data_IF_796177745954
#
_entry.id   IF_796177745954
#
_cell.length_a   1.000
_cell.length_b   1.000
_cell.length_c   1.000
_cell.angle_alpha   90.00
_cell.angle_beta   90.00
_cell.angle_gamma   90.00
#
_symmetry.space_group_name_H-M   'P 1'
#
loop_
_entity.id
_entity.type
_entity.pdbx_description
1 polymer ?
#
# COMPACT_ATOMS: atom_id res chain seq x y z
N UNK A 1 -36.24 24.44 42.66
CA UNK A 1 -37.24 23.93 43.12
C UNK A 1 -37.12 22.28 43.35
N UNK A 2 -37.18 21.76 44.61
CA UNK A 2 -36.81 20.56 44.84
C UNK A 2 -38.11 19.56 44.62
N UNK A 3 -38.17 18.35 44.14
CA UNK A 3 -38.81 16.96 44.70
C UNK A 3 -38.71 15.56 43.67
N UNK A 4 -37.89 15.06 43.99
CA UNK A 4 -37.92 13.43 45.20
C UNK A 4 -38.67 12.38 44.37
N UNK A 5 -37.95 11.36 44.26
CA UNK A 5 -38.19 9.72 43.78
C UNK A 5 -39.42 9.41 45.05
N UNK A 6 -39.56 8.25 44.88
CA UNK A 6 -39.32 7.31 45.61
C UNK A 6 -39.05 5.64 45.45
N UNK A 7 -38.52 5.01 46.44
CA UNK A 7 -38.27 3.41 46.05
C UNK A 7 -40.01 2.91 46.73
N UNK A 8 -39.75 1.44 46.43
CA UNK A 8 -39.90 0.00 46.99
C UNK A 8 -39.38 -0.69 46.12
N UNK A 9 -39.11 -1.39 46.64
CA UNK A 9 -38.93 -2.60 47.86
C UNK A 9 -39.73 -4.00 48.14
N UNK A 10 -38.91 -5.28 48.39
CA UNK A 10 -39.30 -6.53 48.56
C UNK A 10 -40.15 -7.51 48.13
N UNK A 11 -40.36 -8.81 48.39
CA UNK A 11 -40.04 -9.59 48.96
C UNK A 11 -40.54 -10.89 48.64
N UNK A 12 -40.18 -12.01 48.48
CA UNK A 12 -40.01 -13.02 49.51
C UNK A 12 -40.47 -14.21 48.67
N UNK A 13 -38.93 -15.61 48.52
CA UNK A 13 -39.19 -16.47 49.54
C UNK A 13 -40.11 -18.01 49.26
N UNK A 14 -39.57 -19.04 49.54
CA UNK A 14 -39.98 -19.80 49.92
C UNK A 14 -39.70 -21.07 48.47
N UNK A 15 -39.39 -22.33 48.46
CA UNK A 15 -38.90 -23.25 49.33
C UNK A 15 -39.23 -24.77 48.74
N UNK A 16 -38.40 -25.85 49.26
CA UNK A 16 -38.44 -27.62 49.59
C UNK A 16 -39.06 -28.11 48.63
N UNK A 17 -38.83 -29.09 48.35
CA UNK A 17 -38.23 -30.20 48.76
C UNK A 17 -38.10 -31.37 47.68
N UNK A 18 -37.04 -32.41 47.03
CA UNK A 18 -37.18 -33.50 47.68
C UNK A 18 -37.54 -34.79 47.01
N UNK A 19 -36.58 -35.55 46.47
CA UNK A 19 -36.47 -36.83 46.66
C UNK A 19 -35.79 -37.50 45.36
N UNK A 20 -34.45 -38.38 46.34
CA UNK A 20 -33.26 -38.81 45.71
C UNK A 20 -33.79 -40.37 45.11
N UNK A 21 -33.15 -41.23 43.71
CA UNK A 21 -33.02 -42.24 43.68
C UNK A 21 -32.01 -42.59 42.98
N UNK A 22 -31.14 -43.63 43.75
CA UNK A 22 -29.94 -43.99 43.23
C UNK A 22 -30.82 -45.02 42.05
N UNK A 23 -29.62 -45.29 41.14
CA UNK A 23 -29.67 -46.53 40.08
C UNK A 23 -28.42 -46.40 39.02
N UNK A 24 -27.48 -47.02 39.44
CA UNK A 24 -26.22 -47.78 38.74
C UNK A 24 -25.48 -47.58 37.83
N UNK A 25 -24.44 -47.21 37.61
CA UNK A 25 -23.30 -47.34 37.15
C UNK A 25 -23.65 -48.55 35.87
N UNK A 26 -23.25 -47.93 34.20
CA UNK A 26 -22.97 -48.65 33.36
C UNK A 26 -21.69 -47.64 32.39
N UNK A 27 -20.56 -48.49 32.41
CA UNK A 27 -19.75 -47.92 31.57
C UNK A 27 -19.97 -47.43 30.10
N UNK A 28 -19.53 -46.70 29.43
CA UNK A 28 -19.05 -45.99 28.16
C UNK A 28 -17.61 -45.17 27.65
N UNK A 29 -16.80 -46.04 28.03
CA UNK A 29 -15.22 -45.73 27.83
C UNK A 29 -15.27 -45.45 26.82
N UNK A 30 -16.04 -45.18 25.78
CA UNK A 30 -15.79 -44.99 23.81
C UNK A 30 -15.99 -43.56 23.23
N UNK A 31 -16.37 -42.37 24.22
CA UNK A 31 -16.63 -41.25 23.15
C UNK A 31 -15.88 -40.30 23.34
N UNK A 32 -14.90 -39.80 24.10
CA UNK A 32 -14.42 -39.13 24.70
C UNK A 32 -12.68 -38.87 24.18
N UNK A 33 -12.26 -40.04 23.41
CA UNK A 33 -11.32 -40.35 22.52
C UNK A 33 -11.47 -39.91 20.80
N UNK A 34 -12.61 -39.88 20.70
CA UNK A 34 -12.70 -39.18 18.89
C UNK A 34 -12.56 -37.42 18.94
N UNK A 35 -13.04 -37.22 20.04
CA UNK A 35 -13.14 -35.75 19.97
C UNK A 35 -11.90 -34.65 20.83
N UNK A 36 -11.09 -35.57 20.97
CA UNK A 36 -9.45 -35.66 21.18
C UNK A 36 -8.71 -35.53 19.68
N UNK A 37 -8.94 -36.18 19.17
CA UNK A 37 -8.32 -36.76 17.57
C UNK A 37 -9.13 -35.78 16.63
N UNK A 38 -10.11 -34.84 16.64
CA UNK A 38 -10.42 -33.92 15.99
C UNK A 38 -9.84 -32.77 16.19
N UNK A 39 -9.91 -32.19 17.13
CA UNK A 39 -9.25 -30.78 18.21
C UNK A 39 -7.37 -31.05 17.43
N UNK A 40 -6.55 -32.34 17.35
CA UNK A 40 -5.22 -32.19 17.11
C UNK A 40 -5.39 -32.31 16.28
N UNK A 41 -6.38 -32.48 14.99
CA UNK A 41 -6.19 -32.45 13.58
C UNK A 41 -6.41 -31.29 12.32
N UNK A 42 -7.18 -30.04 13.69
CA UNK A 42 -7.03 -28.82 13.06
C UNK A 42 -5.87 -28.02 13.38
N UNK A 43 -5.28 -28.63 13.98
CA UNK A 43 -3.97 -27.71 14.97
C UNK A 43 -2.88 -27.92 13.83
N UNK A 44 -2.51 -29.18 13.75
CA UNK A 44 -1.67 -29.75 12.59
C UNK A 44 -1.61 -29.29 11.24
N UNK A 45 -3.04 -28.93 10.73
CA UNK A 45 -3.37 -28.13 9.68
C UNK A 45 -2.85 -26.70 9.35
N UNK A 46 -2.99 -25.88 10.45
CA UNK A 46 -2.61 -24.41 10.93
C UNK A 46 -0.75 -25.14 10.53
N UNK A 47 -0.15 -25.63 11.51
CA UNK A 47 0.95 -25.62 11.70
C UNK A 47 1.99 -25.90 9.83
N UNK A 48 0.95 -27.21 9.45
CA UNK A 48 1.37 -27.31 7.53
C UNK A 48 1.49 -26.45 6.90
N UNK A 49 1.00 -25.50 7.16
CA UNK A 49 0.92 -24.49 5.75
C UNK A 49 2.32 -23.26 5.92
N UNK A 50 2.26 -22.66 7.61
CA UNK A 50 3.91 -22.16 7.77
C UNK A 50 4.94 -22.65 7.53
N UNK A 51 5.02 -24.23 7.69
CA UNK A 51 6.45 -25.52 7.36
C UNK A 51 6.49 -25.04 6.05
N UNK A 52 5.04 -25.34 5.00
CA UNK A 52 5.73 -25.53 3.70
C UNK A 52 5.77 -24.46 3.16
N UNK A 53 5.64 -23.14 3.73
CA UNK A 53 6.27 -21.45 3.59
C UNK A 53 8.03 -21.90 3.78
N UNK A 54 8.28 -22.60 4.78
CA UNK A 54 9.80 -22.51 5.16
C UNK A 54 10.45 -23.85 4.52
N UNK A 55 10.01 -24.75 4.06
CA UNK A 55 10.22 -25.96 3.36
C UNK A 55 10.65 -26.11 2.27
N UNK A 56 9.94 -24.70 1.50
CA UNK A 56 10.30 -24.46 -0.03
C UNK A 56 11.20 -23.36 0.14
N UNK A 57 12.11 -23.03 0.93
CA UNK A 57 12.98 -22.24 0.99
C UNK A 57 14.44 -23.21 0.81
N UNK A 58 14.49 -24.23 0.54
CA UNK A 58 15.07 -25.48 0.82
C UNK A 58 15.82 -25.88 -0.67
N UNK A 59 14.06 -25.56 -1.56
CA UNK A 59 14.57 -26.62 -3.06
C UNK A 59 15.28 -25.60 -3.82
N UNK A 60 16.34 -26.34 -4.52
CA UNK A 60 16.73 -25.88 -5.73
C UNK A 60 16.83 -24.07 -5.94
N UNK A 61 17.78 -23.49 -6.11
CA UNK A 61 17.65 -22.27 -6.73
C UNK A 61 17.02 -22.29 -7.62
N UNK A 62 15.39 -21.65 -7.79
CA UNK A 62 14.99 -21.03 -8.65
C UNK A 62 15.61 -19.89 -9.33
N UNK A 63 15.97 -19.73 -10.69
CA UNK A 63 16.49 -19.14 -11.29
C UNK A 63 16.11 -17.67 -10.94
N UNK A 64 16.49 -16.48 -10.37
CA UNK A 64 16.28 -15.08 -9.97
C UNK A 64 15.32 -14.49 -10.72
N UNK A 65 14.01 -14.55 -10.16
CA UNK A 65 12.72 -13.88 -11.35
C UNK A 65 13.20 -12.61 -11.32
N UNK A 66 12.96 -11.66 -12.27
CA UNK A 66 13.46 -10.35 -12.85
C UNK A 66 12.92 -9.75 -11.56
N UNK A 67 13.44 -8.95 -11.31
CA UNK A 67 12.79 -8.09 -10.46
C UNK A 67 12.30 -6.69 -10.96
N UNK A 68 10.57 -6.69 -11.14
CA UNK A 68 10.26 -5.89 -12.11
C UNK A 68 9.70 -4.54 -11.10
N UNK A 69 10.08 -4.47 -9.88
CA UNK A 69 9.58 -3.35 -8.97
C UNK A 69 9.92 -1.88 -9.85
N UNK A 70 9.20 -1.11 -11.21
CA UNK A 70 10.19 -0.56 -11.83
C UNK A 70 8.96 0.91 -11.21
N UNK A 71 9.34 2.03 -11.20
CA UNK A 71 8.60 3.55 -11.03
C UNK A 71 9.18 4.44 -12.29
N UNK A 72 8.26 4.94 -12.83
CA UNK A 72 8.40 5.66 -13.49
C UNK A 72 7.82 7.50 -13.83
N UNK A 73 8.18 8.63 -13.92
CA UNK A 73 8.12 9.95 -14.05
C UNK A 73 8.52 10.51 -15.37
N UNK A 74 7.47 11.35 -15.72
CA UNK A 74 8.23 12.37 -16.94
C UNK A 74 8.89 13.73 -15.73
N UNK A 75 9.66 14.03 -16.58
CA UNK A 75 10.51 15.59 -16.16
C UNK A 75 9.98 16.37 -16.63
N UNK A 76 10.34 17.58 -16.02
CA UNK A 76 9.40 18.89 -16.97
C UNK A 76 10.03 19.36 -18.24
N UNK A 77 10.95 18.55 -18.75
CA UNK A 77 11.75 18.79 -20.12
C UNK A 77 10.49 17.50 -21.13
N UNK A 78 9.93 17.00 -20.49
CA UNK A 78 8.80 15.83 -21.54
C UNK A 78 9.57 14.51 -21.59
N UNK A 79 11.13 14.90 -21.06
CA UNK A 79 11.53 12.71 -21.17
C UNK A 79 10.58 11.86 -19.75
N UNK A 80 10.87 10.72 -20.61
CA UNK A 80 10.44 9.86 -19.53
C UNK A 80 11.48 9.14 -19.06
N UNK A 81 11.45 8.72 -17.58
CA UNK A 81 13.06 8.62 -16.35
C UNK A 81 11.69 7.53 -15.72
N UNK A 82 12.70 6.31 -15.79
CA UNK A 82 12.42 5.26 -15.00
C UNK A 82 13.92 4.87 -13.53
N UNK A 83 13.55 4.32 -12.72
CA UNK A 83 14.07 3.59 -12.06
C UNK A 83 13.38 2.39 -11.64
N UNK A 84 14.56 1.65 -11.24
CA UNK A 84 14.40 -0.21 -11.16
C UNK A 84 15.73 -0.19 -10.32
N UNK A 85 15.43 -1.91 -9.87
CA UNK A 85 16.81 -2.48 -9.61
C UNK A 85 17.57 -3.54 -10.24
N UNK A 86 19.21 -3.02 -10.17
CA UNK A 86 19.77 -3.99 -10.67
C UNK A 86 20.70 -4.73 -9.73
N UNK A 87 20.36 -5.39 -9.83
CA UNK A 87 21.66 -6.18 -8.39
C UNK A 87 21.62 -5.27 -7.28
N UNK A 88 22.67 -5.01 -6.93
CA UNK A 88 22.86 -4.35 -5.95
C UNK A 88 23.00 -2.78 -5.81
N UNK A 89 22.02 -2.48 -7.16
CA UNK A 89 21.86 -0.87 -7.49
C UNK A 89 20.43 -0.68 -7.61
N UNK A 90 20.01 0.58 -7.59
CA UNK A 90 18.56 1.36 -8.10
C UNK A 90 19.40 1.87 -9.25
N UNK A 91 18.70 1.95 -10.65
CA UNK A 91 19.07 2.54 -11.58
C UNK A 91 18.04 3.70 -12.68
N UNK A 92 18.32 4.30 -13.08
CA UNK A 92 18.21 5.03 -13.45
C UNK A 92 17.99 5.18 -15.25
N UNK A 93 17.05 5.26 -16.03
CA UNK A 93 17.06 5.22 -17.13
C UNK A 93 16.08 6.29 -17.83
N UNK A 94 16.56 6.73 -18.76
CA UNK A 94 15.86 8.15 -19.45
C UNK A 94 15.70 7.19 -21.16
N UNK A 95 13.97 7.61 -21.41
CA UNK A 95 13.34 7.89 -22.84
C UNK A 95 13.23 8.90 -23.26
N UNK A 96 13.52 8.94 -24.80
CA UNK A 96 13.16 10.15 -25.16
C UNK A 96 11.66 9.87 -26.14
N UNK A 97 11.17 8.76 -26.54
CA UNK A 97 10.27 8.70 -26.98
C UNK A 97 9.28 7.87 -26.40
N UNK A 98 9.10 8.14 -25.33
CA UNK A 98 7.81 7.44 -24.85
C UNK A 98 8.21 5.88 -24.21
N UNK A 99 9.21 5.80 -23.94
CA UNK A 99 9.53 4.32 -23.61
C UNK A 99 9.94 3.24 -24.70
N UNK A 100 9.78 3.37 -25.85
CA UNK A 100 10.28 3.00 -26.68
C UNK A 100 11.70 2.25 -27.12
N UNK A 101 12.60 3.22 -26.74
CA UNK A 101 13.83 2.97 -26.25
C UNK A 101 14.38 4.02 -25.29
N UNK A 102 15.65 3.19 -24.90
CA UNK A 102 15.97 3.52 -23.45
C UNK A 102 17.67 3.83 -23.53
N UNK A 103 18.05 4.57 -22.83
CA UNK A 103 19.41 4.96 -22.54
C UNK A 103 20.30 4.40 -21.48
N UNK A 104 21.32 3.91 -21.90
CA UNK A 104 22.20 3.23 -20.76
C UNK A 104 21.69 3.43 -19.41
N UNK A 105 21.32 2.29 -18.07
CA UNK A 105 21.39 2.83 -17.00
C UNK A 105 22.84 3.65 -16.44
N UNK A 106 22.08 4.46 -15.17
CA UNK A 106 23.13 4.92 -14.21
C UNK A 106 22.74 4.20 -13.32
N UNK A 107 23.69 4.54 -12.28
CA UNK A 107 23.63 4.20 -10.99
C UNK A 107 23.46 5.31 -9.93
N UNK A 108 22.07 4.97 -8.89
CA UNK A 108 21.60 6.21 -8.16
C UNK A 108 22.49 5.80 -6.82
N UNK A 109 22.58 4.59 -6.43
CA UNK A 109 23.71 4.42 -5.48
C UNK A 109 25.12 3.77 -6.04
N UNK A 110 25.94 4.78 -6.16
CA UNK A 110 27.36 4.35 -6.14
C UNK A 110 27.73 3.37 -5.74
N UNK A 111 27.93 3.33 -4.42
CA UNK A 111 28.08 1.95 -3.45
C UNK A 111 26.96 1.46 -3.39
N UNK A 112 27.27 -0.26 -3.65
CA UNK A 112 26.11 -1.54 -3.42
C UNK A 112 25.47 -1.67 -2.45
N UNK A 113 24.38 -1.61 -2.41
CA UNK A 113 23.56 -1.54 -1.43
C UNK A 113 22.16 -2.70 -2.01
N UNK A 114 21.51 -3.70 -0.59
CA UNK A 114 20.51 -3.78 -0.95
C UNK A 114 19.38 -3.28 -1.40
N UNK A 115 18.45 -3.22 -2.14
CA UNK A 115 17.61 -3.00 -2.43
C UNK A 115 16.26 -3.55 -2.88
N UNK A 116 15.03 -3.31 -1.95
CA UNK A 116 13.77 -3.88 -2.20
C UNK A 116 13.40 -3.46 -3.41
N UNK A 117 12.49 -4.68 -4.00
CA UNK A 117 11.66 -4.38 -5.54
C UNK A 117 10.26 -5.58 -5.38
N UNK A 118 10.03 -5.59 -4.52
CA UNK A 118 8.63 -6.37 -3.94
C UNK A 118 7.48 -5.77 -4.54
N UNK A 119 7.16 -5.73 -5.56
CA UNK A 119 5.86 -5.24 -5.82
C UNK A 119 5.47 -4.21 -5.54
N UNK A 120 4.77 -3.12 -4.33
CA UNK A 120 4.84 -2.17 -4.12
C UNK A 120 5.62 -1.63 -3.46
N UNK A 121 6.50 -2.38 -2.70
CA UNK A 121 7.86 -1.79 -2.12
C UNK A 121 8.92 -1.64 -2.77
N UNK A 122 9.00 -0.43 -3.93
CA UNK A 122 9.81 -0.26 -5.36
C UNK A 122 10.18 0.88 -5.09
N UNK A 123 11.74 0.94 -5.60
CA UNK A 123 12.07 2.50 -5.46
C UNK A 123 10.76 3.64 -6.53
N UNK A 124 10.81 4.67 -5.65
CA UNK A 124 10.50 5.89 -6.08
C UNK A 124 11.40 6.95 -6.84
N UNK A 125 10.35 7.48 -8.12
CA UNK A 125 11.03 8.91 -8.57
C UNK A 125 10.21 10.08 -8.36
N UNK A 126 10.42 11.02 -8.31
CA UNK A 126 10.27 12.76 -8.41
C UNK A 126 11.02 13.61 -8.90
N UNK A 127 10.47 14.48 -9.60
CA UNK A 127 11.31 15.65 -9.83
C UNK A 127 11.02 17.14 -8.95
N UNK A 128 12.49 17.39 -8.43
CA UNK A 128 12.25 18.83 -8.11
C UNK A 128 11.79 20.05 -9.03
N UNK A 129 11.12 21.65 -8.56
CA UNK A 129 10.54 21.94 -9.52
C UNK A 129 12.54 23.21 -10.32
N UNK A 130 13.49 22.73 -9.35
CA UNK A 130 14.77 22.82 -9.93
C UNK A 130 15.22 21.93 -11.44
N UNK A 131 14.31 21.18 -11.91
CA UNK A 131 14.95 20.10 -12.31
C UNK A 131 15.51 18.96 -11.71
N UNK A 132 15.99 18.75 -10.35
CA UNK A 132 16.59 17.94 -9.82
C UNK A 132 15.58 16.48 -9.40
N UNK A 133 16.66 15.17 -10.20
CA UNK A 133 16.34 14.23 -9.78
C UNK A 133 15.91 13.78 -8.32
N UNK A 134 15.00 12.71 -7.67
CA UNK A 134 14.65 12.58 -6.81
C UNK A 134 14.61 11.09 -6.42
N UNK A 135 14.92 10.20 -5.97
CA UNK A 135 14.72 8.73 -6.08
C UNK A 135 14.80 8.04 -4.32
N UNK A 136 13.98 7.30 -3.73
CA UNK A 136 13.50 6.82 -2.76
C UNK A 136 13.57 5.09 -3.20
N UNK A 137 13.91 4.51 -2.12
CA UNK A 137 13.93 3.15 -1.84
C UNK A 137 13.83 2.29 -1.04
N UNK A 138 13.51 1.34 -0.35
CA UNK A 138 13.65 0.47 1.02
C UNK A 138 15.20 -0.29 0.31
N UNK A 139 16.03 0.13 1.69
CA UNK A 139 17.08 -0.90 2.10
C UNK A 139 16.89 -2.07 2.99
N UNK A 140 16.61 -3.04 2.74
CA UNK A 140 16.21 -4.61 3.80
C UNK A 140 17.35 -4.59 4.68
N UNK A 141 17.11 -5.17 5.42
CA UNK A 141 18.10 -5.18 6.77
C UNK A 141 18.15 -6.63 6.69
N UNK A 142 19.05 -7.63 7.97
CA UNK A 142 19.43 -8.75 7.75
C UNK A 142 18.05 -9.22 8.33
N UNK A 143 17.56 -8.81 9.44
CA UNK A 143 15.85 -9.78 10.01
C UNK A 143 14.96 -9.78 8.43
N UNK A 144 14.55 -10.48 8.33
CA UNK A 144 13.18 -11.00 7.15
C UNK A 144 11.90 -9.30 7.87
N UNK A 145 11.83 -8.87 6.51
CA UNK A 145 10.47 -7.91 6.23
C UNK A 145 11.01 -6.53 6.97
N UNK A 146 12.35 -6.27 7.86
CA UNK A 146 13.12 -4.97 7.93
C UNK A 146 13.98 -4.18 7.01
N UNK A 147 13.78 -3.17 7.18
CA UNK A 147 14.13 -2.16 5.95
C UNK A 147 14.62 -0.70 6.82
N UNK A 148 15.07 0.17 5.56
CA UNK A 148 15.39 1.44 6.11
C UNK A 148 15.04 2.51 4.73
N UNK A 149 14.71 3.33 5.35
CA UNK A 149 14.01 4.33 3.73
C UNK A 149 15.31 5.56 3.49
N UNK A 150 15.85 4.49 2.05
CA UNK A 150 17.12 5.39 1.50
C UNK A 150 16.32 6.91 0.65
N UNK A 151 17.18 7.38 0.27
CA UNK A 151 16.78 8.74 -0.41
C UNK A 151 17.72 9.34 -1.07
N UNK A 152 18.00 9.41 -2.38
CA UNK A 152 19.25 9.97 -3.29
C UNK A 152 18.57 11.46 -4.22
N UNK A 153 19.36 12.17 -4.34
CA UNK A 153 19.02 13.40 -5.30
C UNK A 153 20.20 13.72 -6.23
N UNK A 154 20.00 13.81 -7.56
CA UNK A 154 20.92 14.60 -8.61
C UNK A 154 20.51 15.92 -8.57
N UNK A 155 20.80 16.90 -8.60
CA UNK A 155 21.08 18.16 -8.86
C UNK A 155 21.25 18.61 -10.36
N UNK A 156 20.19 19.05 -11.21
CA UNK A 156 19.78 19.18 -12.37
C UNK A 156 20.90 19.20 -12.96
N UNK A 157 21.12 17.79 -14.45
CA UNK A 157 22.66 17.93 -14.83
C UNK A 157 23.64 17.09 -14.46
N UNK A 158 23.58 16.82 -13.24
CA UNK A 158 24.82 16.63 -12.34
C UNK A 158 24.41 14.81 -11.73
N UNK A 159 25.08 13.95 -11.40
CA UNK A 159 25.64 12.65 -10.88
C UNK A 159 24.64 13.17 -9.24
N UNK A 160 24.27 11.38 -9.22
CA UNK A 160 23.90 11.45 -7.62
C UNK A 160 24.57 11.25 -6.61
N UNK A 161 24.12 12.53 -5.51
CA UNK A 161 25.00 12.13 -4.35
C UNK A 161 25.30 11.23 -3.76
N UNK A 162 25.66 10.81 -3.08
CA UNK A 162 25.20 9.44 -1.48
C UNK A 162 24.25 9.60 -1.02
N UNK A 163 23.70 8.11 -0.92
CA UNK A 163 22.44 8.10 -0.46
C UNK A 163 22.35 8.08 0.85
N UNK A 164 21.61 8.96 1.14
CA UNK A 164 21.01 9.12 2.84
C UNK A 164 19.91 8.21 3.06
N UNK A 165 20.04 7.78 5.08
CA UNK A 165 18.53 7.57 5.47
C UNK A 165 17.96 8.63 5.87
N UNK A 166 16.33 8.23 5.58
CA UNK A 166 15.58 9.41 5.96
C UNK A 166 15.55 9.67 7.33
N UNK A 167 14.68 8.52 7.87
CA UNK A 167 14.34 8.68 9.51
C UNK A 167 15.41 8.38 10.61
N UNK A 168 15.31 9.18 11.46
CA UNK A 168 16.33 8.96 12.88
C UNK A 168 16.40 7.71 13.29
N UNK A 169 14.97 6.63 13.20
CA UNK A 169 14.80 5.33 14.05
C UNK A 169 16.35 4.20 13.35
N UNK A 170 16.60 3.87 14.12
CA UNK A 170 18.22 2.89 13.44
C UNK A 170 17.60 1.35 13.88
N UNK A 171 17.01 0.73 14.60
CA UNK A 171 16.08 -0.03 15.18
C UNK A 171 16.07 -1.10 13.71
N UNK A 172 16.59 -2.51 13.89
CA UNK A 172 16.23 -3.10 12.98
C UNK A 172 14.82 -4.04 12.78
N UNK A 173 14.03 -3.13 12.56
CA UNK A 173 12.57 -3.19 12.26
C UNK A 173 11.95 -2.58 10.91
N UNK A 174 10.80 -2.97 10.53
CA UNK A 174 10.03 -2.63 9.46
C UNK A 174 10.14 -1.01 9.31
N UNK A 175 10.83 -0.39 8.13
CA UNK A 175 10.68 0.85 7.93
C UNK A 175 10.45 0.74 5.82
N UNK A 176 9.03 0.49 6.07
CA UNK A 176 8.96 0.14 4.42
C UNK A 176 7.95 0.88 3.53
N UNK A 177 7.69 0.21 2.53
CA UNK A 177 7.17 0.87 1.57
C UNK A 177 6.35 2.29 1.38
N UNK A 178 7.66 3.24 1.53
CA UNK A 178 7.39 4.88 1.19
C UNK A 178 6.63 5.05 -0.20
N UNK A 179 6.46 6.06 0.36
CA UNK A 179 6.08 7.16 -0.73
C UNK A 179 6.72 8.36 -0.71
N UNK A 180 6.10 9.16 -1.80
CA UNK A 180 7.32 10.73 -1.95
C UNK A 180 6.18 11.43 -2.64
N UNK A 181 5.94 12.47 -2.34
CA UNK A 181 5.88 13.78 -3.38
C UNK A 181 6.60 14.71 -3.32
N UNK A 182 6.52 16.17 -3.85
CA UNK A 182 7.46 17.52 -4.36
C UNK A 182 5.89 18.27 -4.31
N UNK A 183 6.62 19.49 -3.24
CA UNK A 183 5.53 20.17 -3.57
C UNK A 183 5.85 21.52 -4.35
N UNK A 184 5.10 22.25 -4.98
CA UNK A 184 5.28 23.05 -6.08
C UNK A 184 6.22 24.28 -5.56
N UNK A 185 6.29 24.41 -4.42
CA UNK A 185 7.68 24.97 -3.30
C UNK A 185 9.24 24.28 -3.57
N UNK A 186 9.07 23.02 -3.76
CA UNK A 186 10.29 22.12 -3.60
C UNK A 186 10.56 21.61 -2.51
N UNK A 187 9.56 21.62 -1.14
CA UNK A 187 9.43 20.65 -0.21
C UNK A 187 8.95 19.35 -0.76
N UNK A 188 10.24 18.16 -0.27
CA UNK A 188 10.03 16.63 -0.27
C UNK A 188 9.25 15.93 0.72
N UNK A 189 8.59 15.40 0.76
CA UNK A 189 7.64 14.63 1.86
C UNK A 189 7.97 13.28 1.77
N UNK A 190 8.36 12.59 2.50
CA UNK A 190 8.01 11.02 2.45
C UNK A 190 7.26 10.16 3.48
N UNK A 191 6.66 9.41 3.17
CA UNK A 191 5.66 8.63 4.04
C UNK A 191 5.85 7.20 4.15
N UNK A 192 6.11 6.59 5.25
CA UNK A 192 6.10 4.98 5.27
C UNK A 192 5.38 4.39 6.10
N UNK A 193 5.60 2.80 6.08
CA UNK A 193 5.33 1.69 6.98
C UNK A 193 6.47 1.75 7.98
N UNK A 194 5.81 1.68 9.65
CA UNK A 194 6.69 1.65 10.49
C UNK A 194 6.72 0.97 11.88
N UNK A 195 7.30 -0.23 12.45
CA UNK A 195 6.61 -0.71 13.85
C UNK A 195 7.80 -0.43 15.14
N UNK A 196 8.35 1.28 14.80
CA UNK A 196 8.41 0.92 16.26
C UNK A 196 7.52 1.26 17.32
N UNK A 197 6.37 1.55 17.42
CA UNK A 197 5.25 1.90 17.89
C UNK A 197 4.66 0.38 18.62
N UNK A 198 4.80 -0.79 17.34
CA UNK A 198 4.32 -1.98 17.51
C UNK A 198 5.11 -2.75 18.11
N UNK A 199 6.76 -2.48 18.22
CA UNK A 199 7.40 -3.26 18.88
C UNK A 199 7.84 -2.60 20.22
N UNK A 200 7.38 -1.78 20.43
CA UNK A 200 7.58 -0.78 22.21
C UNK A 200 6.00 -1.45 22.69
N UNK A 201 5.09 -1.67 21.83
CA UNK A 201 3.55 -1.81 22.38
C UNK A 201 3.94 -3.38 22.92
N UNK A 202 4.65 -4.10 21.97
CA UNK A 202 4.63 -6.09 22.37
C UNK A 202 5.60 -5.75 23.51
N UNK A 203 6.93 -5.09 23.77
CA UNK A 203 7.51 -5.14 25.01
C UNK A 203 6.76 -4.48 26.18
N UNK A 204 5.68 -4.01 25.89
CA UNK A 204 5.06 -3.64 26.95
C UNK A 204 3.82 -4.24 27.35
N UNK A 205 3.45 -5.57 26.83
CA UNK A 205 2.35 -6.26 26.83
C UNK A 205 1.02 -5.71 26.53
N UNK A 206 1.13 -4.43 25.95
CA UNK A 206 -0.30 -3.68 25.16
C UNK A 206 -0.81 -4.54 24.07
N UNK A 207 -2.22 -4.21 23.41
CA UNK A 207 -2.79 -4.72 22.58
C UNK A 207 -2.22 -3.32 21.74
N UNK A 208 -1.65 -3.94 20.24
CA UNK A 208 -1.28 -2.92 19.10
C UNK A 208 -1.48 -3.78 17.67
N UNK A 209 -2.35 -3.22 16.76
CA UNK A 209 -2.69 -4.10 15.49
C UNK A 209 -1.84 -3.25 14.40
N UNK A 210 -1.79 -3.86 13.83
CA UNK A 210 -0.90 -3.68 12.29
C UNK A 210 0.97 -2.65 12.80
N UNK A 211 1.10 -1.95 11.64
CA UNK A 211 1.97 -0.92 12.01
C UNK A 211 1.53 0.66 12.39
N UNK A 212 2.27 2.07 12.27
CA UNK A 212 2.52 2.71 12.34
C UNK A 212 2.47 3.53 10.94
N UNK A 213 2.17 4.56 10.53
CA UNK A 213 2.96 5.63 9.77
C UNK A 213 3.95 6.59 10.00
N UNK A 214 4.66 6.94 9.54
CA UNK A 214 5.51 7.76 9.99
C UNK A 214 5.95 9.10 8.75
N UNK A 215 6.02 10.16 8.77
CA UNK A 215 6.22 10.96 7.65
C UNK A 215 7.88 11.77 7.91
N UNK A 216 8.63 12.37 6.83
CA UNK A 216 9.59 13.36 7.00
C UNK A 216 9.64 13.97 5.93
N UNK A 217 10.02 15.34 6.27
CA UNK A 217 9.87 16.60 5.19
C UNK A 217 11.01 17.34 5.43
N UNK A 218 11.61 17.52 4.17
CA UNK A 218 12.96 18.24 3.73
C UNK A 218 12.15 19.59 3.39
N UNK A 219 12.83 20.62 3.56
CA UNK A 219 12.33 21.96 3.32
C UNK A 219 13.55 22.26 2.49
N UNK A 220 14.76 21.93 1.93
CA UNK A 220 15.90 22.04 1.29
C UNK A 220 16.06 21.43 -0.19
N UNK A 221 14.80 20.84 -0.33
CA UNK A 221 14.77 20.12 -1.76
C UNK A 221 15.30 18.97 -1.61
N UNK A 222 15.30 18.13 -0.65
CA UNK A 222 15.88 16.33 -0.26
C UNK A 222 17.06 16.47 -0.23
N UNK A 223 18.34 17.70 0.47
CA UNK A 223 19.56 17.67 0.86
C UNK A 223 19.38 17.12 2.37
N UNK A 224 18.49 17.36 3.38
CA UNK A 224 18.48 16.85 4.78
C UNK A 224 16.69 16.97 5.01
N UNK A 225 16.28 16.08 6.28
CA UNK A 225 15.26 15.93 6.67
C UNK A 225 14.61 16.36 7.92
N UNK A 226 14.00 16.71 8.34
CA UNK A 226 13.54 16.77 9.34
C UNK A 226 13.25 15.63 10.28
N UNK A 227 13.84 15.59 11.43
CA UNK A 227 12.68 14.48 12.23
C UNK A 227 11.48 14.18 11.98
N UNK A 228 11.66 12.58 12.11
CA UNK A 228 9.39 11.94 10.95
C UNK A 228 9.02 12.41 12.22
N UNK A 229 7.57 12.54 12.28
CA UNK A 229 6.82 12.63 12.70
C UNK A 229 5.85 10.98 12.85
N UNK A 230 4.55 10.87 13.74
CA UNK A 230 3.90 9.96 13.33
C UNK A 230 3.08 10.54 13.05
N UNK A 231 2.11 10.03 11.76
CA UNK A 231 1.19 10.60 11.07
C UNK A 231 -0.58 9.27 11.59
N UNK A 232 -0.26 8.00 11.86
CA UNK A 232 -1.06 7.60 12.61
C UNK A 232 -0.94 5.86 12.79
N UNK A 233 -1.73 5.36 14.21
CA UNK A 233 -1.66 3.85 14.25
C UNK A 233 -2.30 2.90 13.87
N UNK A 234 -2.11 1.84 13.42
CA UNK A 234 -3.03 1.04 13.33
C UNK A 234 -3.06 1.14 11.72
N UNK A 235 -1.72 0.95 10.82
CA UNK A 235 -1.99 0.77 9.18
C UNK A 235 -1.67 -0.99 9.04
N UNK A 236 -2.03 -1.06 8.10
CA UNK A 236 -1.89 -2.24 7.34
C UNK A 236 0.03 -2.66 7.45
N UNK A 237 0.62 -3.77 7.58
CA UNK A 237 1.65 -3.71 7.22
C UNK A 237 2.62 -3.93 6.04
N UNK A 238 1.83 -4.45 4.92
CA UNK A 238 2.40 -4.53 3.39
C UNK A 238 1.65 -3.72 2.37
N UNK A 239 0.97 -2.37 2.20
CA UNK A 239 0.26 -2.21 1.09
C UNK A 239 1.10 -0.85 1.00
N UNK A 240 1.10 -0.41 -0.09
CA UNK A 240 1.76 0.90 -0.66
C UNK A 240 0.26 2.07 0.03
N UNK A 241 1.25 2.68 0.38
CA UNK A 241 0.35 4.30 0.68
C UNK A 241 0.33 5.21 -0.46
N UNK A 242 -1.12 5.86 -0.62
CA UNK A 242 -0.98 6.36 -1.62
C UNK A 242 -0.74 8.02 -1.62
N UNK A 243 -0.29 8.55 -2.28
CA UNK A 243 -0.24 10.24 -1.88
C UNK A 243 -0.16 11.37 -2.98
N UNK A 244 -0.87 11.92 -2.79
CA UNK A 244 -1.49 12.84 -3.47
C UNK A 244 -1.21 14.33 -3.33
N UNK A 245 -0.99 15.48 -4.11
CA UNK A 245 -1.37 16.96 -3.45
C UNK A 245 -2.72 17.11 -3.93
N UNK A 246 -3.74 18.11 -2.54
CA UNK A 246 -4.61 18.72 -2.22
C UNK A 246 -4.46 20.22 -3.19
N UNK A 247 -5.75 20.50 -3.26
CA UNK A 247 -5.92 21.73 -4.00
C UNK A 247 -5.37 22.92 -3.52
N UNK A 248 -5.16 22.52 -2.31
CA UNK A 248 -4.32 23.83 -1.06
C UNK A 248 -2.22 23.45 -1.52
N UNK A 249 -2.59 22.79 -1.91
CA UNK A 249 -0.90 22.27 -2.27
C UNK A 249 -0.18 21.34 -1.32
N UNK A 250 -1.16 20.51 0.01
CA UNK A 250 -0.59 20.25 1.36
C UNK A 250 -0.67 18.52 0.68
N UNK A 251 0.02 17.76 0.81
CA UNK A 251 0.06 16.25 0.57
C UNK A 251 -1.35 15.33 1.39
N UNK A 252 -1.80 14.80 0.93
CA UNK A 252 -2.85 13.98 0.92
C UNK A 252 -2.68 12.36 0.97
N UNK A 253 -2.54 11.66 2.26
CA UNK A 253 -2.54 10.14 2.61
C UNK A 253 -3.58 9.89 2.37
N UNK A 254 -3.35 8.04 1.56
CA UNK A 254 -4.65 7.52 1.48
C UNK A 254 -4.10 5.91 2.17
N UNK A 255 -4.47 5.16 2.84
CA UNK A 255 -3.89 3.98 2.83
C UNK A 255 -4.52 2.84 3.36
N UNK A 256 -4.53 1.46 3.46
CA UNK A 256 -5.25 0.08 4.40
C UNK A 256 -4.99 0.45 5.74
N UNK A 257 -5.89 0.83 6.54
CA UNK A 257 -5.83 1.24 8.28
C UNK A 257 -7.10 -0.11 8.99
N UNK A 258 -6.34 -0.29 9.99
CA UNK A 258 -6.83 -1.63 11.02
C UNK A 258 -8.05 -0.75 12.09
N UNK A 259 -9.53 -0.66 11.40
CA UNK A 259 -10.13 -0.12 12.13
C UNK A 259 -10.63 -1.49 12.93
N UNK A 260 -11.30 -0.70 14.16
CA UNK A 260 -11.82 -1.58 15.27
C UNK A 260 -13.55 -2.49 14.66
N UNK A 261 -13.61 -3.90 14.90
CA UNK A 261 -12.52 -4.77 16.12
C UNK A 261 -11.50 -5.59 14.98
N UNK A 262 -11.38 -5.31 13.59
CA UNK A 262 -10.40 -5.50 12.68
C UNK A 262 -10.58 -5.35 11.59
N UNK A 263 -11.32 -4.59 10.78
CA UNK A 263 -11.72 -4.10 9.47
C UNK A 263 -10.72 -3.01 8.80
N UNK A 264 -10.30 -3.67 7.71
CA UNK A 264 -9.32 -3.37 6.66
C UNK A 264 -10.02 -2.51 5.29
N UNK A 265 -10.57 -1.66 6.39
CA UNK A 265 -10.74 -0.02 4.87
C UNK A 265 -9.73 0.90 5.09
N UNK A 266 -9.86 1.84 4.48
CA UNK A 266 -8.85 2.92 4.13
C UNK A 266 -9.50 4.20 4.77
N UNK A 267 -8.24 4.80 5.15
CA UNK A 267 -8.02 6.44 6.29
C UNK A 267 -7.25 7.24 5.19
N UNK A 268 -7.91 8.38 5.57
CA UNK A 268 -7.25 9.35 4.94
C UNK A 268 -6.68 10.50 5.80
N UNK A 269 -5.88 10.79 5.14
CA UNK A 269 -4.99 12.43 6.42
C UNK A 269 -4.58 13.32 5.18
N UNK A 270 -4.66 14.45 5.57
CA UNK A 270 -4.25 15.63 5.11
C UNK A 270 -2.64 15.86 6.06
N UNK A 271 -1.43 16.25 5.18
CA UNK A 271 -0.13 16.43 5.96
C UNK A 271 -0.09 18.55 5.99
N UNK A 272 0.38 18.84 7.22
CA UNK A 272 0.65 19.84 7.15
C UNK A 272 1.96 20.10 6.28
N UNK A 273 2.41 21.13 6.41
CA UNK A 273 3.34 21.78 5.75
C UNK A 273 5.29 21.30 6.53
N UNK A 274 4.92 20.98 7.91
CA UNK A 274 5.59 20.36 8.81
C UNK A 274 5.64 18.89 8.68
N UNK A 275 4.57 18.18 8.41
CA UNK A 275 4.32 16.85 8.03
C UNK A 275 3.59 16.04 9.21
N UNK A 276 2.79 17.11 10.04
CA UNK A 276 2.13 16.70 11.23
C UNK A 276 0.85 16.76 10.22
N UNK A 277 0.15 15.87 10.72
CA UNK A 277 -1.43 14.78 10.67
C UNK A 277 -2.39 15.83 10.46
N UNK A 278 -3.14 15.84 9.78
CA UNK A 278 -4.57 16.47 10.16
C UNK A 278 -5.60 15.71 10.71
N UNK A 279 -6.62 15.79 11.16
CA UNK A 279 -7.57 14.02 11.58
C UNK A 279 -7.78 12.72 10.63
N UNK A 280 -7.05 11.92 11.11
CA UNK A 280 -7.94 10.89 10.38
C UNK A 280 -8.74 10.18 10.58
N UNK A 281 -9.31 10.17 9.16
CA UNK A 281 -10.86 10.05 8.63
C UNK A 281 -11.19 9.02 8.13
N UNK A 282 -12.11 7.61 8.31
CA UNK A 282 -12.43 6.54 7.70
C UNK A 282 -12.81 6.73 6.28
N UNK A 283 -12.01 6.32 5.11
CA UNK A 283 -12.78 6.62 3.69
C UNK A 283 -13.32 5.78 2.88
N UNK A 284 -13.49 4.37 2.96
CA UNK A 284 -14.07 3.22 2.43
C UNK A 284 -14.37 2.68 3.55
N UNK A 285 -15.86 1.72 3.12
CA UNK A 285 -17.00 1.63 4.44
C UNK A 285 -16.63 -0.02 3.78
N UNK A 286 -16.40 -0.82 3.26
CA UNK A 286 -16.70 -2.41 3.00
C UNK A 286 -16.35 -2.99 4.22
N UNK A 287 -15.65 -2.99 5.08
CA UNK A 287 -15.74 -3.57 6.19
C UNK A 287 -15.14 -4.86 5.73
N UNK A 288 -14.14 -5.01 5.40
CA UNK A 288 -13.38 -6.29 5.05
C UNK A 288 -12.69 -7.22 6.52
N UNK A 289 -12.67 -7.61 6.57
CA UNK A 289 -12.14 -8.48 7.76
C UNK A 289 -11.54 -9.78 7.25
N UNK A 290 -10.13 -9.20 7.46
CA UNK A 290 -9.13 -10.46 7.13
C UNK A 290 -7.74 -10.50 8.06
N UNK A 291 -7.51 -11.71 8.66
CA UNK A 291 -6.34 -11.75 9.21
C UNK A 291 -4.91 -12.07 8.80
N UNK A 292 -4.67 -11.35 7.39
CA UNK A 292 -3.99 -11.65 6.41
C UNK A 292 -3.25 -10.25 5.94
N UNK A 293 -2.21 -10.54 4.72
CA UNK A 293 -1.57 -9.33 4.19
C UNK A 293 -2.26 -9.29 2.94
N UNK A 294 -3.09 -8.60 2.24
CA UNK A 294 -3.60 -8.73 1.03
C UNK A 294 -2.48 -7.84 -0.24
N UNK A 295 -1.81 -7.56 0.18
CA UNK A 295 -0.39 -6.82 -0.43
C UNK A 295 -1.24 -6.05 -1.80
N UNK A 296 -2.33 -5.27 -1.82
CA UNK A 296 -2.52 -4.33 -2.77
C UNK A 296 -3.50 -3.00 -1.96
N UNK A 297 -2.72 -1.97 -2.20
CA UNK A 297 -2.78 -0.76 -1.87
C UNK A 297 -3.60 0.06 -2.58
N UNK A 298 -4.24 1.37 -2.02
CA UNK A 298 -4.83 2.10 -2.32
C UNK A 298 -3.94 2.72 -3.68
N UNK A 299 -5.10 3.99 -4.57
CA UNK A 299 -4.08 4.68 -5.67
C UNK A 299 -5.01 5.95 -4.84
N UNK A 300 -4.67 7.48 -5.37
CA UNK A 300 -5.15 8.33 -4.84
C UNK A 300 -4.85 9.72 -5.85
N UNK A 301 -5.60 10.39 -6.67
CA UNK A 301 -5.73 11.61 -7.40
C UNK A 301 -6.47 12.86 -7.01
N UNK A 302 -6.28 13.69 -7.00
CA UNK A 302 -7.03 15.08 -6.39
C UNK A 302 -7.13 15.71 -8.19
N UNK A 303 -8.57 16.01 -8.53
CA UNK A 303 -8.75 16.95 -9.53
C UNK A 303 -8.47 18.19 -9.49
N UNK A 304 -8.70 19.32 -9.89
CA UNK A 304 -8.14 20.68 -9.75
C UNK A 304 -9.91 21.21 -9.28
N UNK A 305 -10.85 20.74 -9.27
CA UNK A 305 -12.08 21.35 -8.64
C UNK A 305 -11.99 20.56 -7.27
N UNK A 306 -10.84 19.84 -6.14
CA UNK A 306 -11.06 19.20 -5.14
C UNK A 306 -11.47 17.72 -5.20
N UNK A 307 -11.94 17.32 -6.31
CA UNK A 307 -12.87 16.26 -6.60
C UNK A 307 -11.65 14.79 -6.21
N UNK A 308 -11.21 13.73 -4.50
CA UNK A 308 -10.89 12.87 -4.39
C UNK A 308 -11.08 12.05 -5.09
N UNK A 309 -10.24 11.57 -6.43
CA UNK A 309 -10.64 10.15 -6.84
C UNK A 309 -9.46 8.59 -6.51
N UNK A 310 -10.38 7.99 -5.63
CA UNK A 310 -9.80 6.81 -5.15
C UNK A 310 -9.93 5.45 -6.25
N UNK A 311 -8.98 4.55 -6.41
CA UNK A 311 -9.20 3.08 -6.53
C UNK A 311 -8.87 2.56 -5.57
N UNK A 312 -9.04 0.75 -4.92
CA UNK A 312 -8.43 0.02 -3.96
C UNK A 312 -9.35 -1.25 -4.17
N UNK A 313 -8.55 -2.19 -3.56
CA UNK A 313 -8.90 -3.23 -3.60
C UNK A 313 -9.59 -3.82 -1.95
N UNK A 314 -11.08 -4.21 -1.92
CA UNK A 314 -11.24 -5.08 -0.99
C UNK A 314 -12.47 -6.26 -1.47
N UNK A 315 -12.46 -6.79 -0.04
CA UNK A 315 -13.67 -7.81 0.08
C UNK A 315 -14.46 -7.27 0.15
N UNK A 316 -15.93 -7.53 -0.65
CA UNK A 316 -17.29 -6.93 0.02
C UNK A 316 -17.90 -8.11 -0.91
N UNK A 317 -19.24 -8.32 0.56
CA UNK A 317 -19.62 -9.24 -0.08
C UNK A 317 -19.62 -11.25 0.07
N UNK A 318 -18.12 -11.16 0.21
CA UNK A 318 -17.19 -12.14 0.24
C UNK A 318 -16.67 -12.58 -1.32
N UNK A 319 -16.87 -11.54 -1.96
CA UNK A 319 -15.95 -11.22 -3.22
C UNK A 319 -14.59 -10.25 -3.04
N UNK A 320 -13.43 -10.76 -3.65
CA UNK A 320 -12.33 -9.63 -3.84
C UNK A 320 -12.76 -8.79 -5.14
N UNK A 321 -12.59 -7.41 -4.95
CA UNK A 321 -12.56 -6.90 -6.18
C UNK A 321 -12.04 -5.90 -6.08
N UNK A 322 -11.42 -4.78 -7.12
CA UNK A 322 -11.23 -3.56 -7.82
C UNK A 322 -12.32 -2.89 -7.72
N UNK A 323 -12.15 -1.52 -6.52
CA UNK A 323 -12.78 -0.87 -6.53
C UNK A 323 -12.63 0.53 -7.23
N UNK A 324 -13.66 1.43 -7.58
CA UNK A 324 -13.40 2.87 -7.60
C UNK A 324 -14.68 3.73 -7.14
N UNK A 325 -14.32 4.73 -6.51
CA UNK A 325 -15.46 6.21 -5.74
C UNK A 325 -14.59 7.55 -6.12
N UNK A 326 -15.43 8.08 -5.44
CA UNK A 326 -14.82 9.85 -5.56
C UNK A 326 -15.16 9.91 -3.72
N UNK A 327 -14.09 10.32 -3.08
CA UNK A 327 -13.77 10.39 -1.73
C UNK A 327 -14.53 12.15 -1.20
N UNK A 328 -15.29 11.87 -0.48
CA UNK A 328 -16.04 13.39 0.16
C UNK A 328 -16.96 12.86 1.28
N UNK A 329 -15.99 14.02 2.53
CA UNK A 329 -16.56 14.12 3.44
C UNK A 329 -17.53 13.02 4.35
N UNK A 330 -16.34 12.34 4.24
CA UNK A 330 -16.64 10.80 5.11
C UNK A 330 -17.28 9.70 4.36
N UNK A 331 -17.84 9.63 3.19
CA UNK A 331 -18.29 8.79 2.29
C UNK A 331 -17.92 8.61 1.04
N UNK A 332 -18.25 7.75 0.03
CA UNK A 332 -17.72 7.40 -1.13
C UNK A 332 -18.92 7.33 -1.66
N UNK A 333 -19.25 8.22 -2.96
CA UNK A 333 -19.66 8.47 -4.01
C UNK A 333 -19.43 7.92 -5.26
N UNK A 334 -20.25 7.27 -5.83
CA UNK A 334 -20.26 6.63 -7.04
C UNK A 334 -19.22 5.52 -6.98
N UNK A 335 -19.12 4.71 -6.14
CA UNK A 335 -18.44 3.26 -5.85
C UNK A 335 -19.03 2.23 -6.83
N UNK A 336 -17.91 1.91 -7.35
CA UNK A 336 -18.16 0.61 -8.91
C UNK A 336 -17.00 -0.15 -8.94
N UNK A 337 -17.00 -1.56 -9.09
CA UNK A 337 -16.02 -2.41 -9.62
C UNK A 337 -15.05 -1.51 -11.04
N UNK A 338 -13.80 -1.96 -10.79
CA UNK A 338 -13.13 -2.12 -12.14
C UNK A 338 -12.90 -3.17 -12.27
N UNK A 339 -12.87 -3.52 -13.59
CA UNK A 339 -12.50 -5.19 -14.31
C UNK A 339 -13.28 -5.60 -14.09
N UNK A 340 -12.93 -7.30 -14.06
CA UNK A 340 -13.67 -8.68 -13.36
C UNK A 340 -13.09 -9.07 -12.41
N UNK A 341 -13.01 -9.72 -11.73
CA UNK A 341 -13.04 -11.01 -10.61
C UNK A 341 -11.45 -10.99 -10.78
N UNK A 342 -10.71 -10.96 -11.34
CA UNK A 342 -9.07 -11.11 -11.61
C UNK A 342 -8.43 -10.04 -11.35
N UNK A 343 -9.13 -8.87 -11.57
CA UNK A 343 -8.42 -7.01 -11.64
C UNK A 343 -7.60 -7.12 -9.97
N UNK A 344 -6.49 -6.72 -10.58
CA UNK A 344 -5.59 -6.19 -9.66
C UNK A 344 -4.48 -5.15 -9.72
N UNK A 345 -4.06 -4.35 -8.29
CA UNK A 345 -3.12 -3.89 -8.63
C UNK A 345 -3.43 -2.37 -9.36
N UNK A 346 -4.99 -1.96 -9.12
CA UNK A 346 -4.90 -0.68 -10.22
C UNK A 346 -4.10 0.82 -9.78
N UNK A 347 -4.08 1.89 -10.55
CA UNK A 347 -3.64 2.99 -10.21
C UNK A 347 -4.40 3.74 -11.10
N UNK A 348 -4.15 5.51 -10.42
CA UNK A 348 -5.61 6.56 -11.01
C UNK A 348 -4.57 7.41 -10.85
N UNK A 349 -4.93 8.36 -12.33
CA UNK A 349 -4.35 10.04 -12.16
C UNK A 349 -4.95 10.45 -12.77
N UNK A 350 -5.53 12.08 -12.83
CA UNK A 350 -6.54 12.74 -13.42
C UNK A 350 -5.48 14.09 -13.91
N UNK A 351 -6.55 14.53 -14.83
CA UNK A 351 -6.06 15.74 -15.62
C UNK A 351 -7.09 16.73 -16.12
N UNK A 352 -7.04 17.50 -15.63
CA UNK A 352 -8.40 18.29 -16.02
C UNK A 352 -9.60 17.67 -15.66
N UNK A 353 -10.84 17.58 -16.31
CA UNK A 353 -11.81 16.75 -16.10
C UNK A 353 -11.48 15.36 -16.37
N UNK A 354 -10.49 15.13 -17.21
CA UNK A 354 -9.72 13.27 -17.86
C UNK A 354 -9.54 12.94 -16.52
N UNK A 355 -10.13 11.12 -16.27
CA UNK A 355 -9.69 10.49 -15.22
C UNK A 355 -9.27 9.20 -16.10
N UNK A 356 -8.32 8.21 -15.37
CA UNK A 356 -7.58 7.82 -16.08
C UNK A 356 -7.54 6.30 -15.05
N UNK A 357 -7.62 5.15 -15.43
CA UNK A 357 -7.51 3.95 -14.40
C UNK A 357 -6.71 2.80 -15.11
N UNK A 358 -5.87 2.57 -14.31
CA UNK A 358 -4.79 1.55 -15.31
C UNK A 358 -4.96 0.14 -13.70
N UNK A 359 -5.25 -1.15 -14.45
CA UNK A 359 -5.14 -2.60 -13.70
C UNK A 359 -4.40 -3.52 -14.37
N UNK A 360 -3.75 -4.48 -13.70
CA UNK A 360 -4.24 -5.70 -14.59
C UNK A 360 -4.81 -6.72 -14.16
N UNK A 361 -4.91 -7.60 -14.95
CA UNK A 361 -5.93 -8.61 -15.13
C UNK A 361 -5.93 -10.10 -15.71
N UNK A 362 -5.60 -11.12 -14.97
CA UNK A 362 -5.18 -12.23 -15.90
C UNK A 362 -6.64 -12.69 -16.35
N UNK A 363 -6.92 -13.16 -17.67
CA UNK A 363 -7.90 -13.56 -18.22
C UNK A 363 -8.27 -15.01 -17.96
N UNK A 364 -7.00 -15.80 -17.62
CA UNK A 364 -6.80 -17.66 -17.60
C UNK A 364 -6.03 -18.20 -18.33
N UNK A 365 -5.39 -16.94 -19.43
CA UNK A 365 -4.46 -17.35 -20.00
C UNK A 365 -3.13 -16.33 -20.25
N UNK A 366 -3.32 -15.19 -20.16
CA UNK A 366 -2.40 -13.85 -20.18
C UNK A 366 -2.82 -13.77 -19.27
N UNK A 367 -1.75 -12.19 -18.47
CA UNK A 367 -2.00 -11.17 -18.17
C UNK A 367 -2.26 -9.95 -19.14
N UNK A 368 -3.32 -9.46 -18.82
CA UNK A 368 -3.83 -7.86 -19.58
C UNK A 368 -3.54 -6.93 -18.87
N UNK A 369 -3.12 -5.92 -19.34
CA UNK A 369 -2.95 -4.93 -19.59
C UNK A 369 -4.12 -3.91 -19.55
N UNK A 370 -4.92 -3.35 -18.69
CA UNK A 370 -6.51 -2.70 -19.02
C UNK A 370 -6.38 -1.58 -18.29
N UNK A 371 -7.02 -0.58 -19.07
CA UNK A 371 -7.69 0.65 -18.95
C UNK A 371 -8.94 1.13 -18.94
N UNK A 372 -9.24 2.17 -18.45
CA UNK A 372 -10.60 2.98 -18.08
C UNK A 372 -10.30 3.89 -18.29
N UNK A 373 -10.72 5.35 -19.20
CA UNK A 373 -11.01 6.94 -19.39
C UNK A 373 -11.92 7.07 -19.03
N UNK A 374 -12.26 8.42 -18.54
CA UNK A 374 -13.71 9.15 -18.38
C UNK A 374 -13.20 10.59 -18.60
N UNK A 375 -13.92 10.98 -19.28
CA UNK A 375 -13.66 12.47 -19.70
C UNK A 375 -14.38 13.98 -19.15
N UNK A 376 -14.89 13.25 -17.92
CA UNK A 376 -16.53 13.68 -17.24
C UNK A 376 -16.12 13.71 -15.80
N UNK A 377 -15.20 13.66 -15.11
CA UNK A 377 -14.84 13.64 -13.67
C UNK A 377 -15.30 12.60 -13.43
N UNK A 378 -14.76 11.61 -14.09
CA UNK A 378 -14.96 10.11 -13.18
C UNK A 378 -17.03 9.68 -13.78
N UNK A 379 -17.41 10.24 -14.67
CA UNK A 379 -18.96 9.87 -14.65
C UNK A 379 -19.56 8.50 -15.18
N UNK A 380 -18.71 8.65 -16.26
CA UNK A 380 -18.72 7.58 -17.34
C UNK A 380 -17.10 7.19 -17.98
N UNK A 381 -16.63 6.26 -18.28
CA UNK A 381 -15.41 5.55 -18.80
C UNK A 381 -15.91 4.39 -19.62
N UNK A 382 -14.54 4.57 -20.43
CA UNK A 382 -14.68 3.91 -21.70
C UNK A 382 -13.06 3.03 -21.08
N UNK A 383 -13.82 1.65 -21.88
CA UNK A 383 -12.81 0.86 -21.19
C UNK A 383 -11.49 0.51 -22.84
N UNK A 384 -10.07 0.55 -22.37
CA UNK A 384 -9.21 -0.08 -23.06
C UNK A 384 -8.53 -1.28 -22.90
N UNK A 385 -8.13 -2.00 -24.04
CA UNK A 385 -7.32 -3.34 -23.62
C UNK A 385 -5.58 -2.62 -24.18
N UNK A 386 -4.62 -2.45 -23.36
CA UNK A 386 -3.42 -1.73 -24.06
C UNK A 386 -2.34 -3.26 -24.55
N UNK A 387 -2.47 -3.45 -23.71
CA UNK A 387 -1.38 -5.15 -23.88
C UNK A 387 -1.64 -6.36 -23.17
N UNK A 388 -0.68 -7.28 -23.20
CA UNK A 388 -0.68 -8.69 -22.63
C UNK A 388 0.56 -9.35 -22.71
N UNK A 389 0.58 -9.91 -21.30
CA UNK A 389 1.78 -10.75 -21.58
C UNK A 389 1.43 -12.32 -20.75
N UNK A 390 2.60 -12.83 -21.60
CA UNK A 390 2.30 -14.70 -20.82
C UNK A 390 3.19 -15.06 -19.74
N UNK A 391 4.27 -14.11 -19.37
CA UNK A 391 5.50 -13.45 -18.53
C UNK A 391 4.91 -12.85 -17.38
N UNK A 392 6.02 -12.89 -16.37
CA UNK A 392 6.10 -11.87 -15.27
C UNK A 392 5.59 -10.27 -15.06
N UNK A 393 4.80 -9.57 -14.54
CA UNK A 393 4.26 -8.66 -15.43
C UNK A 393 4.68 -7.33 -14.11
N UNK A 394 5.29 -6.22 -13.79
CA UNK A 394 5.27 -5.16 -12.39
C UNK A 394 3.63 -4.79 -12.29
N UNK A 395 3.10 -4.43 -11.37
CA UNK A 395 2.01 -3.53 -11.33
C UNK A 395 1.83 -2.17 -12.33
N UNK A 396 1.30 -1.75 -12.90
CA UNK A 396 0.59 -0.69 -14.00
C UNK A 396 0.76 0.49 -12.82
N UNK A 397 1.28 1.58 -13.67
CA UNK A 397 1.40 2.89 -13.13
C UNK A 397 0.84 4.11 -13.98
N UNK A 398 -0.19 4.64 -13.70
CA UNK A 398 -0.70 5.89 -14.17
C UNK A 398 0.41 6.81 -13.83
N UNK A 399 0.79 7.74 -15.10
CA UNK A 399 1.73 8.92 -14.70
C UNK A 399 1.30 10.43 -15.96
N UNK A 400 1.88 11.46 -15.74
CA UNK A 400 1.22 12.49 -16.04
C UNK A 400 2.54 13.51 -17.02
N UNK A 401 2.09 13.74 -18.37
CA UNK A 401 2.89 14.62 -18.80
C UNK A 401 2.17 15.54 -19.21
N UNK A 402 2.78 16.88 -18.61
CA UNK A 402 1.54 18.01 -18.76
C UNK A 402 -0.02 17.80 -18.34
N UNK A 403 -1.23 17.74 -19.40
CA UNK A 403 -2.42 17.73 -19.64
C UNK A 403 -2.43 15.86 -20.02
N UNK A 404 -1.46 14.94 -20.28
CA UNK A 404 -1.25 13.69 -21.08
C UNK A 404 -1.86 12.76 -19.72
N UNK A 405 -1.87 11.76 -19.97
CA UNK A 405 -1.88 10.66 -19.01
C UNK A 405 -1.33 9.44 -19.96
N UNK A 406 -0.22 8.97 -18.93
CA UNK A 406 0.10 7.42 -19.92
C UNK A 406 0.00 6.38 -18.88
N UNK A 407 -0.09 5.53 -19.64
CA UNK A 407 0.06 4.16 -18.44
C UNK A 407 1.74 3.39 -19.09
N UNK A 408 2.25 3.04 -17.75
CA UNK A 408 3.70 2.34 -17.55
C UNK A 408 3.33 1.14 -17.28
N UNK A 409 4.24 -0.25 -17.75
CA UNK A 409 4.33 -0.99 -17.17
C UNK A 409 5.18 -2.04 -17.93
N UNK A 410 5.86 -2.62 -17.13
CA UNK A 410 7.00 -3.17 -17.14
C UNK A 410 6.93 -5.25 -17.33
N UNK A 411 7.27 -5.37 -18.21
CA UNK A 411 6.89 -7.04 -18.25
C UNK A 411 8.08 -7.40 -18.43
N UNK A 412 8.62 -9.30 -18.02
CA UNK A 412 10.03 -9.79 -18.39
C UNK A 412 10.08 -10.04 -19.53
N UNK A 413 9.08 -10.05 -20.73
CA UNK A 413 9.25 -10.60 -22.01
C UNK A 413 9.46 -9.32 -22.85
N UNK A 414 8.58 -8.41 -22.68
CA UNK A 414 8.36 -7.12 -23.88
C UNK A 414 8.97 -5.99 -22.99
N UNK A 415 9.78 -6.10 -22.01
CA UNK A 415 10.36 -4.73 -21.38
C UNK A 415 9.52 -3.84 -20.82
N UNK A 416 10.06 -2.70 -20.64
CA UNK A 416 9.31 -1.63 -20.21
C UNK A 416 8.65 -1.07 -21.84
N UNK A 417 7.41 -0.90 -21.13
CA UNK A 417 6.57 -0.07 -22.07
C UNK A 417 5.57 0.61 -21.77
N UNK A 418 5.17 1.77 -22.40
CA UNK A 418 4.02 2.92 -22.16
C UNK A 418 2.83 3.30 -23.64
N UNK A 419 1.58 3.52 -22.72
CA UNK A 419 0.60 3.85 -23.40
C UNK A 419 -0.11 4.88 -23.73
N UNK A 420 -0.57 5.73 -24.21
CA UNK A 420 -1.00 6.77 -24.30
C UNK A 420 -2.48 6.85 -23.69
N UNK A 421 -3.01 7.44 -22.92
CA UNK A 421 -4.37 7.19 -22.40
C UNK A 421 -5.62 8.72 -23.19
N UNK A 422 -5.61 8.33 -24.36
CA UNK A 422 -6.66 8.99 -25.36
C UNK A 422 -7.84 8.46 -25.42
#
# INVERSE_FOLDING_TARGET
MTVTAPEHALAGAGGEEGSGMTMKRKGSVGRFAAAILLALGCAAGAFAQHADHAARKTAAARPAKAELGTSAAFAPDGRLYAVSKDGQHVVLQRSADGGASWDAPVAVNAEPEAVSADGENRPKIAFAPDGSVLVSWTRPLAKPFTGEIRFARADAGQSFGAPITVHRDRQEITHRFETMTVTASGQVMLAWIDKRDLEATQRSKRNYRGAAIYAAVSDDGGRTFRREVKVADHSCECCRIAIATDIDGLPLLLWRHVFEPNERDHALAKLGRDGSPGPVARATFDRWRVDACPHHGPSLAVSHDGTRHAVWFNEKDGEGRVFYGRLKDGRVEGQRTVGGERAAHADIDVSGERVAIVWKEFDGERTQLRAEVSEDHGGQFRRLSLAATDGASDQPRVIRRGAELFAFWRTRNEGTKGYWLR
#
